data_IF_450466834913
#
_entry.id   IF_450466834913
#
_cell.length_a   1.000
_cell.length_b   1.000
_cell.length_c   1.000
_cell.angle_alpha   90.00
_cell.angle_beta   90.00
_cell.angle_gamma   90.00
#
_symmetry.space_group_name_H-M   'P 1'
#
loop_
_entity.id
_entity.type
_entity.pdbx_description
1 polymer ?
#
# COMPACT_ATOMS: atom_id res chain seq x y z
N UNK A 1 1.94 15.91 35.63
CA UNK A 1 2.41 15.31 35.08
C UNK A 1 1.86 15.34 34.25
N UNK A 2 2.06 15.25 34.04
CA UNK A 2 2.02 14.94 33.33
C UNK A 2 2.14 14.78 32.20
N UNK A 3 2.08 14.79 32.01
CA UNK A 3 2.54 14.25 31.07
C UNK A 3 2.18 14.15 29.80
N UNK A 4 2.28 14.73 29.55
CA UNK A 4 2.21 13.91 28.89
C UNK A 4 1.93 13.78 27.81
N UNK A 5 2.10 13.48 27.73
CA UNK A 5 1.76 13.10 26.96
C UNK A 5 1.42 13.62 25.65
N UNK A 6 1.42 13.03 25.21
CA UNK A 6 1.82 13.83 24.49
C UNK A 6 1.32 13.12 23.23
N UNK A 7 0.24 13.00 23.31
CA UNK A 7 -0.03 12.18 22.39
C UNK A 7 -0.78 12.77 21.66
N UNK A 8 -0.60 12.69 20.93
CA UNK A 8 -0.69 12.12 19.61
C UNK A 8 -1.79 12.80 19.25
N UNK A 9 -1.57 13.41 18.70
CA UNK A 9 -2.59 13.44 18.51
C UNK A 9 -3.57 13.06 18.05
N UNK A 10 -3.46 12.47 17.21
CA UNK A 10 -4.42 11.34 16.55
C UNK A 10 -5.47 10.66 16.80
N UNK A 11 -5.29 10.93 18.06
CA UNK A 11 -6.37 9.70 19.02
C UNK A 11 -7.42 9.89 18.70
N UNK A 12 -8.32 10.92 18.70
CA UNK A 12 -9.36 10.92 18.72
C UNK A 12 -10.30 9.94 18.01
N UNK A 13 -9.90 9.04 17.38
CA UNK A 13 -10.26 8.26 16.62
C UNK A 13 -9.97 7.81 14.83
N UNK A 14 -9.67 9.15 14.67
CA UNK A 14 -8.97 8.94 13.30
C UNK A 14 -7.77 7.79 12.82
N UNK A 15 -7.74 7.02 12.07
CA UNK A 15 -6.13 6.23 11.81
C UNK A 15 -5.35 7.54 11.36
N UNK A 16 -3.75 7.60 12.08
CA UNK A 16 -3.39 8.04 11.51
C UNK A 16 -2.86 7.65 10.31
N UNK A 17 -2.52 8.34 8.96
CA UNK A 17 -2.61 8.47 8.27
C UNK A 17 -1.26 7.84 7.60
N UNK A 18 0.05 8.55 8.17
CA UNK A 18 0.81 7.93 8.20
C UNK A 18 1.43 6.74 8.90
N UNK A 19 1.11 5.97 9.56
CA UNK A 19 1.05 4.84 10.27
C UNK A 19 0.34 3.42 9.25
N UNK A 20 -0.78 4.50 8.82
CA UNK A 20 -1.58 3.45 7.67
C UNK A 20 -0.40 3.27 6.22
N UNK A 21 -0.49 4.52 6.12
CA UNK A 21 0.53 4.62 4.97
C UNK A 21 1.95 3.62 4.69
N UNK A 22 2.59 3.48 6.07
CA UNK A 22 4.21 3.20 6.18
C UNK A 22 3.77 1.15 6.26
N UNK A 23 2.41 1.03 6.82
CA UNK A 23 1.69 -0.65 6.75
C UNK A 23 1.23 -0.96 4.95
N UNK A 24 1.25 -0.10 4.28
CA UNK A 24 0.40 0.04 3.26
C UNK A 24 1.93 -0.90 1.99
N UNK A 25 3.06 0.42 2.67
CA UNK A 25 4.35 0.50 1.92
C UNK A 25 5.05 -0.73 2.21
N UNK A 26 4.57 -1.27 3.66
CA UNK A 26 5.70 -2.18 3.76
C UNK A 26 5.34 -3.85 3.58
N UNK A 27 3.68 -3.59 3.11
CA UNK A 27 2.99 -5.19 2.04
C UNK A 27 3.30 -4.72 0.79
N UNK A 28 3.30 -3.72 0.30
CA UNK A 28 3.79 -3.44 -1.37
C UNK A 28 4.90 -3.28 -1.19
N UNK A 29 6.06 -3.30 -0.67
CA UNK A 29 7.57 -4.14 -0.86
C UNK A 29 7.79 -5.34 -1.66
N UNK A 30 6.97 -6.38 -1.25
CA UNK A 30 7.19 -7.40 -1.75
C UNK A 30 6.18 -7.97 -2.75
N UNK A 31 7.00 -8.43 -3.64
CA UNK A 31 6.46 -8.53 -5.13
C UNK A 31 5.01 -9.87 -5.46
N UNK A 32 5.31 -10.53 -4.55
CA UNK A 32 4.15 -11.83 -4.18
C UNK A 32 2.84 -10.85 -4.21
N UNK A 33 3.00 -10.08 -2.69
CA UNK A 33 1.97 -9.62 -2.19
C UNK A 33 1.41 -8.87 -3.26
N UNK A 34 1.89 -7.77 -4.13
CA UNK A 34 1.66 -7.31 -4.97
C UNK A 34 0.95 -8.27 -6.04
N UNK A 35 1.46 -9.11 -6.78
CA UNK A 35 0.53 -10.35 -7.16
C UNK A 35 -0.46 -10.43 -6.69
N UNK A 36 -0.86 -10.80 -5.50
CA UNK A 36 -2.06 -11.09 -4.84
C UNK A 36 -3.02 -9.88 -5.21
N UNK A 37 -2.55 -9.29 -4.88
CA UNK A 37 -3.63 -8.08 -4.69
C UNK A 37 -4.06 -7.52 -6.15
N UNK A 38 -3.01 -7.66 -6.88
CA UNK A 38 -3.53 -7.12 -8.78
C UNK A 38 -4.33 -8.36 -9.21
N UNK A 39 -4.22 -9.99 -8.49
CA UNK A 39 -5.13 -10.51 -8.77
C UNK A 39 -6.49 -10.38 -8.36
N UNK A 40 -6.67 -10.15 -6.91
CA UNK A 40 -7.80 -9.86 -6.35
C UNK A 40 -8.61 -8.65 -7.05
N UNK A 41 -7.83 -7.07 -7.43
CA UNK A 41 -8.00 -6.52 -8.16
C UNK A 41 -9.19 -6.91 -9.26
N UNK A 42 -8.16 -7.90 -10.11
CA UNK A 42 -8.88 -8.15 -11.42
C UNK A 42 -10.15 -9.15 -11.54
N UNK A 43 -9.89 -10.17 -10.39
CA UNK A 43 -11.29 -10.41 -10.69
C UNK A 43 -11.61 -11.08 -9.28
N UNK A 44 -11.68 -10.21 -8.50
CA UNK A 44 -12.78 -9.71 -6.89
C UNK A 44 -12.21 -10.94 -5.96
N UNK A 45 -13.30 -10.98 -4.96
CA UNK A 45 -12.88 -11.70 -4.22
C UNK A 45 -12.54 -12.83 -4.43
N UNK A 46 -11.38 -13.46 -3.77
CA UNK A 46 -11.22 -15.35 -4.25
C UNK A 46 -10.48 -16.01 -3.05
N UNK A 47 -10.99 -17.21 -2.92
CA UNK A 47 -9.99 -17.95 -1.55
C UNK A 47 -8.31 -17.78 -2.00
N UNK A 48 -8.18 -18.61 -1.21
CA UNK A 48 -6.49 -18.79 -1.36
C UNK A 48 -6.13 -20.05 -2.45
N UNK A 49 -7.12 -21.56 -2.55
CA UNK A 49 -7.05 -21.89 -3.47
C UNK A 49 -7.00 -21.39 -4.96
N UNK A 50 -8.43 -20.24 -4.84
CA UNK A 50 -8.45 -19.87 -6.36
C UNK A 50 -7.19 -18.82 -6.63
N UNK A 51 -6.51 -18.31 -6.21
CA UNK A 51 -4.87 -17.44 -6.07
C UNK A 51 -4.23 -17.92 -6.66
N UNK A 52 -4.20 -19.58 -5.54
CA UNK A 52 -3.11 -20.68 -5.95
C UNK A 52 -3.00 -21.28 -7.54
N UNK A 53 -4.75 -21.58 -8.19
CA UNK A 53 -4.46 -21.45 -9.49
C UNK A 53 -4.28 -20.39 -10.64
N UNK A 54 -4.36 -19.17 -10.27
CA UNK A 54 -4.10 -18.04 -11.23
C UNK A 54 -2.61 -17.68 -10.72
N UNK A 55 -2.18 -17.90 -10.06
CA UNK A 55 -0.73 -17.30 -9.31
C UNK A 55 0.25 -18.34 -9.66
N UNK A 56 1.91 -18.69 -9.93
CA UNK A 56 2.48 -19.68 -9.86
C UNK A 56 3.29 -19.56 -8.15
N UNK A 57 2.40 -19.31 -7.64
CA UNK A 57 2.57 -19.33 -6.07
C UNK A 57 1.74 -20.63 -5.09
N UNK A 58 2.49 -21.23 -4.14
CA UNK A 58 1.64 -22.22 -3.74
C UNK A 58 0.38 -22.11 -2.82
N UNK A 59 -0.07 -22.52 -2.77
CA UNK A 59 -1.65 -22.34 -1.70
C UNK A 59 -1.71 -21.85 -0.49
N UNK A 60 -0.13 -22.58 0.11
CA UNK A 60 0.25 -22.42 1.46
C UNK A 60 1.20 -20.88 1.75
N UNK A 61 1.80 -20.65 0.72
CA UNK A 61 2.36 -19.08 0.14
C UNK A 61 1.22 -18.06 0.33
N UNK A 62 0.67 -18.42 -0.63
CA UNK A 62 -0.70 -17.29 -0.80
C UNK A 62 -1.33 -17.12 0.88
N UNK A 63 -1.58 -18.28 1.19
CA UNK A 63 -2.03 -17.55 2.47
C UNK A 63 -1.47 -17.14 3.61
N UNK A 64 -0.49 -17.61 3.32
CA UNK A 64 0.69 -16.61 4.44
C UNK A 64 0.70 -15.80 3.86
N UNK A 65 1.06 -14.99 3.21
CA UNK A 65 0.67 -13.42 2.54
C UNK A 65 -0.63 -12.76 2.68
N UNK A 66 -1.33 -14.02 2.19
CA UNK A 66 -2.97 -12.76 2.83
C UNK A 66 -2.80 -12.56 4.29
N UNK A 67 -2.75 -13.41 5.06
CA UNK A 67 -2.66 -12.91 6.10
C UNK A 67 -1.85 -11.64 6.85
N UNK A 68 -0.39 -11.54 5.93
CA UNK A 68 0.07 -10.08 6.55
C UNK A 68 -0.72 -9.11 5.65
N UNK A 69 -1.60 -9.41 4.47
CA UNK A 69 -2.19 -8.40 3.95
C UNK A 69 -3.36 -8.13 4.57
N UNK A 70 -4.26 -8.63 5.36
CA UNK A 70 -4.93 -8.50 6.17
C UNK A 70 -4.71 -8.01 7.37
N UNK A 71 -3.36 -7.81 7.84
CA UNK A 71 -3.05 -7.28 9.04
C UNK A 71 -2.79 -5.83 8.86
N UNK A 72 -2.42 -5.62 7.61
CA UNK A 72 -1.66 -4.11 7.22
C UNK A 72 -3.19 -4.07 7.02
N UNK A 73 -4.62 -4.31 6.44
CA UNK A 73 -5.70 -3.47 6.34
C UNK A 73 -6.33 -3.99 5.21
N UNK A 74 -5.41 -4.23 3.58
CA UNK A 74 -5.64 -4.46 2.80
C UNK A 74 -6.80 -4.85 2.24
N UNK A 75 -6.68 -6.06 3.16
CA UNK A 75 -7.92 -7.37 2.88
C UNK A 75 -8.61 -7.63 3.54
N UNK A 76 -9.80 -7.81 3.36
CA UNK A 76 -10.98 -8.71 4.54
C UNK A 76 -10.78 -10.07 4.22
N UNK A 77 -10.58 -11.07 5.09
CA UNK A 77 -11.27 -12.46 5.18
C UNK A 77 -12.84 -12.24 5.64
N UNK A 78 -13.38 -12.80 4.62
CA UNK A 78 -15.15 -13.11 5.32
C UNK A 78 -15.37 -14.84 5.08
N UNK A 79 -16.31 -15.05 5.54
CA UNK A 79 -16.63 -16.13 5.08
C UNK A 79 -17.03 -17.05 3.82
N UNK A 80 -16.61 -18.07 3.74
CA UNK A 80 -17.29 -18.17 1.72
C UNK A 80 -17.94 -19.29 1.96
N UNK A 81 -18.38 -19.82 0.80
CA UNK A 81 -19.25 -21.28 0.64
C UNK A 81 -17.76 -22.30 1.34
N UNK A 82 -18.68 -23.44 2.02
CA UNK A 82 -17.62 -24.70 2.09
C UNK A 82 -16.92 -24.30 3.55
N UNK A 83 -17.34 -23.31 3.97
CA UNK A 83 -15.96 -23.00 5.01
C UNK A 83 -14.83 -22.90 4.78
N UNK A 84 -15.04 -22.20 3.01
CA UNK A 84 -13.62 -21.56 2.39
C UNK A 84 -13.69 -20.00 3.00
N UNK A 85 -12.51 -19.32 3.51
CA UNK A 85 -12.14 -18.05 3.25
C UNK A 85 -12.21 -17.47 2.56
N UNK A 86 -12.67 -16.09 1.96
CA UNK A 86 -12.83 -15.34 0.77
C UNK A 86 -11.93 -13.79 1.01
N UNK A 87 -11.05 -13.74 0.53
CA UNK A 87 -10.11 -12.83 0.69
C UNK A 87 -11.04 -11.15 -0.24
N UNK A 88 -11.17 -10.16 0.24
CA UNK A 88 -11.45 -8.85 -0.96
C UNK A 88 -10.62 -7.37 -0.70
N UNK A 89 -10.52 -6.78 -1.76
CA UNK A 89 -9.59 -6.18 -1.19
C UNK A 89 -10.30 -4.76 -0.36
N UNK A 90 -9.59 -4.22 0.89
CA UNK A 90 -10.22 -3.15 1.05
C UNK A 90 -9.21 -1.42 0.45
N UNK A 91 -10.01 -0.69 -0.18
CA UNK A 91 -9.23 0.30 -0.51
C UNK A 91 -9.32 1.63 -0.17
N UNK A 92 -9.90 1.42 1.47
CA UNK A 92 -9.44 2.44 2.03
C UNK A 92 -7.88 2.54 2.82
N UNK A 93 -7.19 1.78 3.15
CA UNK A 93 -5.72 2.04 3.28
C UNK A 93 -5.08 2.80 2.44
N UNK A 94 -5.56 2.16 0.95
CA UNK A 94 -4.52 2.38 0.26
C UNK A 94 -4.73 4.09 -0.09
N UNK A 95 -6.06 4.40 -0.27
CA UNK A 95 -6.45 6.07 -0.17
C UNK A 95 -5.86 6.64 0.53
N UNK A 96 -5.92 6.15 1.99
CA UNK A 96 -4.70 7.05 3.20
C UNK A 96 -3.41 6.93 2.34
N UNK A 97 -2.85 6.21 1.84
CA UNK A 97 -1.17 5.72 1.08
C UNK A 97 -1.43 7.00 0.30
N UNK A 98 -2.02 7.15 -0.93
CA UNK A 98 -2.56 7.88 -1.65
C UNK A 98 -1.99 9.57 -1.36
N UNK A 99 -2.83 9.54 -0.20
CA UNK A 99 -3.33 10.78 0.52
C UNK A 99 -1.41 11.18 1.19
N UNK A 100 -0.94 10.76 1.63
CA UNK A 100 0.10 10.43 2.18
C UNK A 100 1.64 10.59 1.06
N UNK A 101 1.74 9.62 -0.07
CA UNK A 101 2.00 9.94 -0.99
C UNK A 101 2.15 11.55 -1.74
N UNK A 102 0.85 11.95 -2.22
CA UNK A 102 -0.05 13.30 -2.84
C UNK A 102 0.83 14.90 -1.56
N UNK A 103 0.75 14.28 -0.35
CA UNK A 103 1.10 15.28 0.53
C UNK A 103 2.82 15.64 0.18
N UNK A 104 3.28 14.80 -0.05
CA UNK A 104 4.98 14.48 -0.13
C UNK A 104 5.39 14.83 -1.13
N UNK A 105 4.53 14.80 -2.25
CA UNK A 105 4.91 15.37 -3.49
C UNK A 105 4.71 16.29 -3.73
N UNK A 106 3.60 17.62 -2.63
CA UNK A 106 3.31 18.38 -2.91
C UNK A 106 4.56 19.45 -2.43
N UNK A 107 4.88 18.97 -1.26
CA UNK A 107 6.30 19.55 -0.34
C UNK A 107 7.40 18.78 -1.23
N UNK A 108 7.49 18.37 -1.87
CA UNK A 108 8.38 18.07 -2.82
C UNK A 108 8.79 19.09 -3.89
N UNK A 109 7.35 19.45 -4.38
CA UNK A 109 7.67 20.18 -5.97
C UNK A 109 8.62 21.21 -6.03
N UNK A 110 8.66 22.08 -5.22
CA UNK A 110 9.53 23.29 -5.61
C UNK A 110 11.19 22.66 -5.60
N UNK A 111 11.41 22.06 -4.37
CA UNK A 111 12.43 21.07 -3.79
C UNK A 111 13.05 21.00 -5.97
N UNK A 112 12.07 19.59 -6.44
CA UNK A 112 12.39 19.21 -7.10
C UNK A 112 12.78 20.20 -8.68
N UNK A 113 11.52 21.19 -8.57
CA UNK A 113 12.05 21.66 -10.08
C UNK A 113 13.22 22.33 -9.94
N UNK A 114 14.06 23.09 -8.02
CA UNK A 114 14.55 23.59 -8.50
C UNK A 114 16.06 23.12 -8.75
N UNK A 115 15.89 21.52 -8.77
CA UNK A 115 17.07 20.76 -8.78
C UNK A 115 17.02 20.55 -10.71
N UNK A 116 15.71 20.49 -10.95
CA UNK A 116 15.42 20.35 -12.51
C UNK A 116 16.59 21.37 -13.18
N UNK A 117 15.98 22.42 -12.61
CA UNK A 117 16.88 24.06 -13.29
C UNK A 117 17.99 23.53 -13.54
N UNK A 118 18.44 23.07 -12.00
CA UNK A 118 19.95 23.55 -12.06
C UNK A 118 20.77 22.48 -12.74
N UNK A 119 20.09 21.38 -12.75
CA UNK A 119 20.32 20.24 -13.67
C UNK A 119 20.51 20.65 -15.28
N UNK A 120 19.31 21.09 -15.48
CA UNK A 120 18.81 21.63 -17.23
C UNK A 120 20.36 23.02 -17.25
N UNK A 121 20.36 23.70 -16.40
CA UNK A 121 21.63 24.79 -16.98
C UNK A 121 23.43 24.29 -17.01
N UNK A 122 23.26 23.27 -16.12
CA UNK A 122 24.70 22.49 -16.04
C UNK A 122 24.58 21.44 -17.20
N UNK A 123 23.21 21.10 -17.92
CA UNK A 123 23.84 20.14 -19.11
C UNK A 123 23.43 20.78 -20.05
N UNK A 124 24.43 21.91 -20.69
CA UNK A 124 23.88 22.44 -21.64
C UNK A 124 23.69 21.79 -22.94
N UNK A 125 24.53 21.23 -23.56
CA UNK A 125 23.77 20.22 -24.66
C UNK A 125 23.28 19.25 -24.44
N UNK A 126 22.73 18.97 -23.61
CA UNK A 126 21.69 18.14 -23.57
C UNK A 126 20.80 18.00 -24.67
N UNK A 127 20.16 19.38 -24.70
CA UNK A 127 18.77 19.68 -25.26
C UNK A 127 19.19 19.79 -26.01
N UNK A 128 20.22 19.90 -26.66
CA UNK A 128 20.30 19.65 -27.94
C UNK A 128 19.48 19.37 -29.01
N UNK A 129 19.06 18.80 -28.85
CA UNK A 129 18.24 17.97 -29.66
C UNK A 129 17.43 18.35 -30.36
#
# INVERSE_FOLDING_TARGET
MATDSPAPSNSSGSPDVEAVAEQVFAALADPTRRAILAALAAGGPATATDLAGRLPITRQAIAKHLALLAEAGLVTAEPGERRRVRYRLRSAPMRMAQQFLAALARDWDGPLDALKDHLDQQVPGSRAG
#
